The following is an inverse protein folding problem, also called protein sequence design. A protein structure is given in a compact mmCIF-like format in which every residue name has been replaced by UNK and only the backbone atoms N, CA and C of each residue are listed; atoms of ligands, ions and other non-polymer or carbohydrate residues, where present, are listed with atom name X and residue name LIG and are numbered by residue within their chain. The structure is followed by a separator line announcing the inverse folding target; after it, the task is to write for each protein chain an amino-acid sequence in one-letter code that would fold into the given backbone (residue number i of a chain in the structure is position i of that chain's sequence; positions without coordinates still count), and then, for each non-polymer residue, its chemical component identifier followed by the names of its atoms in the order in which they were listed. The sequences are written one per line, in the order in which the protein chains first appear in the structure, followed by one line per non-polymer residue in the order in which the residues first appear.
data_IF_198107783827
#
_entry.id   IF_198107783827
#
_cell.length_a   1.000
_cell.length_b   1.000
_cell.length_c   1.000
_cell.angle_alpha   90.00
_cell.angle_beta   90.00
_cell.angle_gamma   90.00
#
_symmetry.space_group_name_H-M   'P 1'
#
loop_
_entity.id
_entity.type
_entity.pdbx_description
1 polymer ?
#
# COMPACT_ATOMS: atom_id res chain seq x y z
N UNK A 1 62.86 -53.94 -5.60
CA UNK A 1 61.80 -52.85 -4.66
C UNK A 1 62.45 -51.65 -4.20
N UNK A 2 63.22 -51.13 -4.49
CA UNK A 2 63.76 -49.89 -4.05
C UNK A 2 63.35 -48.43 -5.37
N UNK A 3 63.10 -48.64 -6.80
CA UNK A 3 63.06 -47.81 -7.23
C UNK A 3 61.07 -47.23 -7.34
N UNK A 4 60.37 -47.91 -6.77
CA UNK A 4 59.07 -48.11 -6.93
C UNK A 4 58.58 -46.98 -6.31
N UNK A 5 59.52 -46.71 -4.78
CA UNK A 5 59.01 -45.39 -4.12
C UNK A 5 59.52 -44.50 -4.21
N UNK A 6 60.40 -43.99 -4.56
CA UNK A 6 60.93 -42.90 -5.38
C UNK A 6 60.10 -42.22 -6.30
N UNK A 7 59.67 -43.15 -7.38
CA UNK A 7 59.19 -42.41 -8.26
C UNK A 7 57.66 -42.16 -7.41
N UNK A 8 57.04 -42.39 -6.55
CA UNK A 8 55.91 -42.41 -6.11
C UNK A 8 55.69 -41.44 -5.49
N UNK A 9 56.91 -41.23 -4.44
CA UNK A 9 57.02 -39.54 -3.69
C UNK A 9 57.76 -38.61 -4.55
N UNK A 10 58.21 -38.34 -6.02
CA UNK A 10 58.32 -37.36 -6.87
C UNK A 10 56.70 -37.27 -7.21
N UNK A 11 55.85 -37.98 -7.98
CA UNK A 11 54.48 -37.85 -8.00
C UNK A 11 53.88 -37.13 -7.29
N UNK A 12 53.90 -37.68 -5.85
CA UNK A 12 53.10 -36.73 -4.91
C UNK A 12 54.02 -35.17 -4.83
N UNK A 13 55.22 -35.23 -4.47
CA UNK A 13 55.67 -33.63 -4.85
C UNK A 13 55.21 -32.57 -5.84
N UNK A 14 54.91 -34.01 -7.30
CA UNK A 14 54.29 -32.69 -7.80
C UNK A 14 53.48 -32.28 -7.61
N UNK A 15 52.35 -32.82 -7.60
CA UNK A 15 50.71 -32.99 -6.81
C UNK A 15 51.37 -31.65 -6.31
N UNK A 16 51.94 -31.67 -5.02
CA UNK A 16 51.84 -30.70 -4.12
C UNK A 16 52.12 -29.29 -4.74
N UNK A 17 53.23 -29.56 -5.26
CA UNK A 17 53.96 -28.30 -5.86
C UNK A 17 52.56 -27.81 -6.72
N UNK A 18 51.81 -28.23 -7.64
CA UNK A 18 50.70 -27.79 -8.38
C UNK A 18 49.68 -27.56 -8.13
N UNK A 19 49.22 -27.96 -6.74
CA UNK A 19 48.20 -27.47 -6.17
C UNK A 19 48.21 -25.97 -5.17
N UNK A 20 49.83 -26.15 -4.61
CA UNK A 20 50.45 -25.17 -4.21
C UNK A 20 50.33 -23.40 -5.43
N UNK A 21 50.58 -23.96 -6.27
CA UNK A 21 50.44 -22.89 -7.43
C UNK A 21 49.27 -22.36 -7.56
N UNK A 22 47.95 -23.15 -8.03
CA UNK A 22 46.83 -23.28 -8.07
C UNK A 22 46.21 -22.65 -6.90
N UNK A 23 45.94 -23.04 -5.90
CA UNK A 23 46.06 -21.98 -4.23
C UNK A 23 46.49 -20.75 -4.56
N UNK A 24 47.87 -20.48 -4.75
CA UNK A 24 48.62 -19.01 -5.24
C UNK A 24 47.64 -18.38 -6.23
N UNK A 25 47.43 -18.70 -7.15
CA UNK A 25 47.32 -18.04 -8.32
C UNK A 25 45.45 -17.45 -7.72
N UNK A 26 44.75 -18.83 -7.39
CA UNK A 26 43.16 -18.08 -6.60
C UNK A 26 43.42 -17.53 -5.90
N UNK A 27 44.33 -17.39 -4.93
CA UNK A 27 44.58 -16.43 -3.74
C UNK A 27 45.10 -14.26 -4.32
N UNK A 28 45.30 -14.90 -5.48
CA UNK A 28 45.59 -13.07 -5.84
C UNK A 28 44.66 -12.87 -7.01
N UNK A 29 43.75 -13.75 -7.09
CA UNK A 29 42.73 -13.22 -8.45
C UNK A 29 41.63 -12.90 -7.02
N UNK A 30 41.48 -13.50 -5.87
CA UNK A 30 40.46 -13.38 -4.93
C UNK A 30 41.14 -11.73 -4.32
N UNK A 31 42.31 -11.52 -4.10
CA UNK A 31 42.90 -10.04 -3.91
C UNK A 31 42.39 -8.83 -4.73
N UNK A 32 42.37 -9.61 -6.31
CA UNK A 32 42.32 -8.56 -7.26
C UNK A 32 40.58 -7.83 -7.15
N UNK A 33 39.96 -9.04 -7.22
CA UNK A 33 38.32 -8.94 -7.11
C UNK A 33 38.71 -8.28 -5.64
N UNK A 34 38.64 -8.20 -4.13
CA UNK A 34 38.77 -7.47 -3.29
C UNK A 34 38.92 -6.14 -3.51
N UNK A 35 40.32 -6.16 -4.01
CA UNK A 35 40.37 -4.36 -4.44
C UNK A 35 39.68 -3.55 -5.81
N UNK A 36 39.17 -4.32 -6.49
CA UNK A 36 38.12 -3.81 -7.41
C UNK A 36 36.85 -3.38 -6.44
N UNK A 37 36.46 -4.18 -5.89
CA UNK A 37 35.17 -3.80 -4.61
C UNK A 37 35.09 -2.59 -4.05
N UNK A 38 36.35 -2.78 -3.16
CA UNK A 38 36.87 -1.45 -2.63
C UNK A 38 36.63 -0.44 -2.94
N UNK A 39 37.79 -0.55 -4.72
CA UNK A 39 37.66 1.08 -5.04
C UNK A 39 36.39 1.36 -5.86
N UNK A 40 35.36 0.40 -6.39
CA UNK A 40 34.10 0.93 -6.76
C UNK A 40 33.15 1.41 -5.79
N UNK A 41 33.15 0.67 -4.04
CA UNK A 41 32.93 1.27 -3.17
C UNK A 41 33.52 2.81 -3.05
N UNK A 42 34.36 2.95 -3.10
CA UNK A 42 35.20 4.64 -3.17
C UNK A 42 34.52 5.38 -4.19
N UNK A 43 35.10 5.03 -5.15
CA UNK A 43 34.34 5.55 -6.49
C UNK A 43 32.89 5.75 -6.35
N UNK A 44 32.18 4.63 -5.99
CA UNK A 44 30.73 5.62 -5.74
C UNK A 44 30.55 6.21 -4.18
N UNK A 45 31.45 6.09 -3.38
CA UNK A 45 31.32 7.17 -1.97
C UNK A 45 31.71 8.37 -2.13
N UNK A 46 32.51 8.82 -3.62
CA UNK A 46 33.14 10.40 -4.03
C UNK A 46 32.55 10.75 -4.90
N UNK A 47 31.79 9.67 -5.44
CA UNK A 47 30.54 10.43 -6.30
C UNK A 47 29.40 10.76 -5.86
N UNK A 48 28.73 9.98 -5.11
CA UNK A 48 27.86 10.66 -3.82
C UNK A 48 28.32 11.79 -2.74
N UNK A 49 29.30 11.49 -2.39
CA UNK A 49 29.63 13.16 -1.68
C UNK A 49 30.45 14.41 -2.00
N UNK A 50 30.07 14.25 -3.53
CA UNK A 50 30.24 15.60 -4.61
C UNK A 50 28.63 16.37 -5.01
N UNK A 51 27.56 15.78 -4.52
CA UNK A 51 26.79 15.77 -4.69
C UNK A 51 26.05 17.07 -4.09
N UNK A 52 26.32 18.06 -3.88
CA UNK A 52 26.59 19.06 -2.99
C UNK A 52 25.03 19.91 -3.45
N UNK A 53 23.83 18.43 -3.52
CA UNK A 53 22.58 19.38 -4.30
C UNK A 53 22.49 20.43 -2.72
N UNK A 54 22.41 22.16 -3.63
CA UNK A 54 22.00 23.06 -2.44
C UNK A 54 20.29 22.83 -2.43
N UNK A 55 19.96 21.89 -1.81
CA UNK A 55 18.37 21.33 -1.59
C UNK A 55 17.75 23.13 -1.56
N UNK A 56 17.43 23.95 -2.57
CA UNK A 56 16.40 25.24 -1.87
C UNK A 56 15.57 25.09 -0.80
N UNK A 57 15.72 23.88 -0.33
CA UNK A 57 14.61 23.01 0.82
C UNK A 57 15.23 23.07 2.46
N UNK A 58 16.78 23.37 1.91
CA UNK A 58 17.17 23.82 3.45
C UNK A 58 17.93 24.43 3.72
N UNK A 59 17.37 25.44 4.98
CA UNK A 59 17.78 26.33 5.82
C UNK A 59 17.89 26.26 7.45
N UNK A 60 18.74 26.87 7.72
CA UNK A 60 19.05 27.13 9.08
C UNK A 60 19.53 25.55 10.11
N UNK A 61 19.42 24.35 9.11
CA UNK A 61 19.73 22.92 9.73
C UNK A 61 17.83 22.50 9.50
N UNK A 62 17.35 23.19 8.81
CA UNK A 62 16.12 22.51 8.71
C UNK A 62 15.47 22.24 7.49
N UNK A 63 14.94 21.45 7.18
CA UNK A 63 14.40 21.03 5.83
C UNK A 63 13.19 20.69 5.98
N UNK A 64 12.65 21.46 4.61
CA UNK A 64 11.10 21.78 4.50
C UNK A 64 10.86 20.38 3.22
N UNK A 65 9.64 19.42 4.05
CA UNK A 65 9.26 18.44 2.94
C UNK A 65 8.22 18.27 2.98
N UNK A 66 7.31 18.47 1.43
CA UNK A 66 6.13 17.92 1.05
C UNK A 66 5.71 16.94 1.05
N UNK A 67 4.80 15.81 1.56
CA UNK A 67 4.56 14.42 1.34
C UNK A 67 3.42 14.18 0.99
N UNK A 68 3.46 13.63 -0.22
CA UNK A 68 2.16 13.33 -0.90
C UNK A 68 2.08 12.07 -1.76
N UNK A 69 1.43 11.23 -2.39
CA UNK A 69 1.19 10.45 -3.43
C UNK A 69 1.89 11.01 -4.94
N UNK A 70 2.52 10.73 -5.91
CA UNK A 70 2.62 11.10 -7.28
C UNK A 70 1.65 10.99 -8.05
N UNK A 71 0.59 10.10 -7.95
CA UNK A 71 -0.77 9.98 -8.46
C UNK A 71 -1.59 10.28 -7.77
N UNK A 72 -2.67 10.84 -8.37
CA UNK A 72 -4.03 10.36 -7.40
C UNK A 72 -5.14 10.15 -8.93
N UNK A 73 -6.10 8.99 -8.87
CA UNK A 73 -7.44 9.74 -9.57
C UNK A 73 -8.20 10.77 -9.28
N UNK A 74 -8.97 11.05 -10.39
CA UNK A 74 -10.15 12.32 -10.06
C UNK A 74 -10.75 12.49 -8.52
N UNK A 75 -11.69 10.78 -8.36
CA UNK A 75 -12.24 11.13 -6.99
C UNK A 75 -11.67 11.25 -6.01
N UNK A 76 -10.21 10.58 -5.74
CA UNK A 76 -9.47 10.69 -4.69
C UNK A 76 -9.69 11.90 -3.64
N UNK A 77 -8.95 11.47 -2.47
CA UNK A 77 -8.87 13.25 -1.97
C UNK A 77 -7.32 13.52 -2.16
N UNK A 78 -6.74 14.57 -2.05
CA UNK A 78 -5.59 15.14 -2.49
C UNK A 78 -4.94 15.01 -0.90
N UNK A 79 -4.24 13.70 -0.41
CA UNK A 79 -3.55 13.67 0.80
C UNK A 79 -2.11 14.15 0.90
N UNK A 80 -2.05 15.93 1.10
CA UNK A 80 -0.48 16.24 1.01
C UNK A 80 -0.72 16.63 2.69
N UNK A 81 0.67 16.69 3.13
CA UNK A 81 1.27 17.16 4.49
C UNK A 81 2.40 17.80 4.52
N UNK A 82 2.80 18.78 4.86
CA UNK A 82 4.21 19.57 5.03
C UNK A 82 5.14 19.33 6.66
N UNK A 83 5.81 18.61 6.14
CA UNK A 83 6.86 18.68 7.35
C UNK A 83 7.54 19.12 7.43
N UNK A 84 8.80 20.15 8.30
CA UNK A 84 9.93 20.85 9.10
C UNK A 84 10.43 19.96 9.64
N UNK A 85 11.84 19.46 8.82
CA UNK A 85 12.91 17.91 9.50
C UNK A 85 14.17 19.05 9.94
N UNK A 86 14.60 18.90 11.07
CA UNK A 86 15.79 18.70 11.70
C UNK A 86 16.64 17.77 11.02
N UNK A 87 18.05 18.81 10.27
CA UNK A 87 19.06 17.84 9.77
C UNK A 87 20.02 17.84 10.65
N UNK A 88 19.91 18.97 12.10
CA UNK A 88 20.77 19.01 13.05
C UNK A 88 20.70 17.66 14.30
N UNK A 89 22.42 17.00 14.80
CA UNK A 89 22.29 16.22 15.55
C UNK A 89 21.71 16.79 16.87
N UNK A 90 20.78 18.09 17.43
CA UNK A 90 20.86 18.43 18.37
C UNK A 90 19.15 19.14 18.37
N UNK A 91 18.62 19.22 19.42
CA UNK A 91 17.44 20.22 19.43
C UNK A 91 17.71 21.36 18.60
N UNK A 92 16.50 21.94 17.96
CA UNK A 92 16.46 23.58 17.63
C UNK A 92 15.14 24.02 17.67
N UNK A 93 15.08 25.47 18.02
CA UNK A 93 13.95 25.97 17.73
C UNK A 93 13.98 26.92 16.41
N UNK A 94 12.54 27.04 16.10
CA UNK A 94 12.41 27.74 14.94
C UNK A 94 10.98 28.28 15.22
N UNK A 95 10.95 29.47 14.46
CA UNK A 95 9.66 30.63 13.72
C UNK A 95 9.72 30.51 12.24
N UNK A 96 8.43 29.78 12.34
CA UNK A 96 7.05 30.00 11.39
C UNK A 96 6.38 31.39 10.86
N UNK A 97 6.66 32.64 9.81
CA UNK A 97 5.43 33.39 9.53
C UNK A 97 5.21 33.32 7.44
N UNK A 98 3.98 33.83 8.28
CA UNK A 98 3.44 34.24 6.67
C UNK A 98 3.43 32.70 5.88
N UNK A 99 3.12 31.70 6.78
CA UNK A 99 2.89 30.24 6.03
C UNK A 99 1.61 30.69 4.50
N UNK A 100 1.90 29.74 3.42
CA UNK A 100 1.08 29.68 2.33
C UNK A 100 1.27 28.53 1.76
N UNK A 101 0.03 27.31 1.55
CA UNK A 101 0.21 26.19 0.75
C UNK A 101 -0.66 26.55 -0.38
N UNK A 102 -0.51 26.19 -1.54
CA UNK A 102 -1.01 26.24 -2.42
C UNK A 102 -1.22 24.86 -3.32
N UNK A 103 -2.49 24.40 -3.97
CA UNK A 103 -2.18 23.75 -5.25
C UNK A 103 -2.54 24.33 -6.58
N UNK A 104 -1.56 24.49 -7.42
CA UNK A 104 -1.80 25.05 -8.75
C UNK A 104 -2.01 24.12 -10.01
N UNK A 105 -3.39 23.94 -10.90
CA UNK A 105 -2.63 23.57 -12.26
C UNK A 105 -1.74 23.69 -13.30
N UNK A 106 -1.43 23.37 -13.81
CA UNK A 106 -0.25 23.55 -15.06
C UNK A 106 -0.21 24.74 -15.87
N UNK A 107 -1.62 24.94 -15.64
CA UNK A 107 -1.79 26.51 -16.11
C UNK A 107 -1.41 27.43 -15.01
N UNK A 108 -1.15 27.25 -14.11
CA UNK A 108 -0.83 28.01 -12.69
C UNK A 108 -2.19 28.64 -12.18
N UNK A 109 -3.33 28.13 -12.28
CA UNK A 109 -4.81 28.54 -11.81
C UNK A 109 -5.06 27.79 -10.17
N UNK A 110 -5.24 28.77 -9.27
CA UNK A 110 -5.32 28.42 -8.11
C UNK A 110 -6.36 26.97 -8.13
N UNK A 111 -6.28 25.86 -7.61
CA UNK A 111 -7.51 25.13 -7.25
C UNK A 111 -7.55 25.31 -5.58
N UNK A 112 -6.84 25.71 -4.81
CA UNK A 112 -6.45 25.62 -3.46
C UNK A 112 -5.22 26.36 -3.18
N UNK A 113 -5.80 27.33 -1.82
CA UNK A 113 -5.39 28.53 -1.65
C UNK A 113 -5.14 28.63 0.29
N UNK A 114 -4.39 28.27 0.88
CA UNK A 114 -4.42 28.51 2.07
C UNK A 114 -3.22 29.30 2.57
N UNK A 115 -3.61 30.47 3.56
CA UNK A 115 -2.83 31.52 4.30
C UNK A 115 -2.92 31.37 5.72
N UNK A 116 -1.66 31.73 6.72
CA UNK A 116 -1.54 32.08 8.12
C UNK A 116 -0.67 33.12 7.93
N UNK A 117 -1.02 33.83 8.46
CA UNK A 117 -0.05 35.26 9.00
C UNK A 117 0.47 35.10 9.79
N UNK A 118 -0.17 34.73 10.85
CA UNK A 118 0.45 34.49 12.72
C UNK A 118 1.38 33.62 12.73
N UNK A 119 2.70 34.17 13.48
CA UNK A 119 3.63 33.44 13.86
C UNK A 119 3.75 32.53 14.53
N UNK A 120 4.45 31.50 14.18
CA UNK A 120 4.60 29.96 15.31
C UNK A 120 5.62 29.98 15.69
N UNK A 121 5.83 29.88 16.90
CA UNK A 121 7.57 29.41 17.85
C UNK A 121 7.34 28.11 18.46
N UNK A 122 8.02 26.82 17.83
CA UNK A 122 8.74 25.82 18.10
C UNK A 122 9.54 25.02 18.43
N UNK A 123 9.71 24.06 18.98
CA UNK A 123 11.16 23.37 19.07
C UNK A 123 10.79 22.23 18.35
N UNK A 124 12.20 21.39 17.46
CA UNK A 124 12.43 19.94 17.23
C UNK A 124 13.48 19.53 17.55
N UNK A 125 13.12 18.09 18.24
CA UNK A 125 13.65 17.40 18.49
C UNK A 125 15.39 17.15 17.91
N UNK A 126 16.49 16.65 17.87
CA UNK A 126 17.56 16.04 17.19
C UNK A 126 17.08 14.73 16.35
N UNK A 127 17.01 15.43 14.66
CA UNK A 127 16.94 14.44 13.70
C UNK A 127 15.38 13.91 13.88
N UNK A 128 14.68 14.84 14.22
CA UNK A 128 13.22 14.59 14.23
C UNK A 128 12.60 15.38 13.16
N UNK A 129 11.11 15.34 13.34
CA UNK A 129 10.35 15.96 12.65
C UNK A 129 9.06 16.54 13.24
N UNK A 130 8.47 17.88 12.40
CA UNK A 130 7.76 18.48 13.23
C UNK A 130 6.50 18.78 11.93
N UNK A 131 5.05 17.97 12.14
CA UNK A 131 4.28 18.20 11.32
C UNK A 131 3.53 19.76 11.08
N UNK A 132 3.67 20.73 9.89
CA UNK A 132 3.55 21.69 9.99
C UNK A 132 1.95 22.07 9.20
N UNK A 133 1.83 21.22 8.48
CA UNK A 133 0.39 21.47 7.76
C UNK A 133 0.24 19.81 7.25
N UNK A 134 -1.28 19.96 7.29
CA UNK A 134 -2.29 18.84 6.85
C UNK A 134 -3.31 18.84 6.01
N UNK A 135 -3.43 19.23 4.97
CA UNK A 135 -4.54 19.52 3.73
C UNK A 135 -5.87 18.75 4.36
N UNK A 136 -5.50 17.24 4.89
CA UNK A 136 -6.89 16.57 5.07
C UNK A 136 -7.95 17.00 6.07
N UNK A 137 -6.96 17.84 7.30
CA UNK A 137 -7.55 18.61 8.50
C UNK A 137 -8.36 19.72 7.78
N UNK A 138 -7.72 20.33 6.73
CA UNK A 138 -8.05 21.78 6.60
C UNK A 138 -9.33 21.47 5.45
N UNK A 139 -8.75 20.83 4.28
CA UNK A 139 -10.17 20.68 3.52
C UNK A 139 -10.17 19.06 2.62
N UNK A 140 -11.44 19.10 2.25
CA UNK A 140 -12.10 17.77 1.24
C UNK A 140 -11.52 18.58 -0.41
N UNK A 141 -10.24 18.25 -0.87
CA UNK A 141 -9.89 18.72 -2.13
C UNK A 141 -9.85 17.57 -2.53
N UNK A 142 -10.98 17.20 -3.89
CA UNK A 142 -11.20 16.01 -4.53
C UNK A 142 -11.88 16.51 -6.04
N UNK A 143 -12.08 15.31 -6.69
CA UNK A 143 -12.94 15.54 -8.54
C UNK A 143 -12.13 16.96 -9.34
N UNK A 144 -10.44 16.40 -9.26
CA UNK A 144 -9.47 17.69 -9.90
C UNK A 144 -9.67 16.84 -11.34
N UNK A 145 -9.65 17.85 -12.40
CA UNK A 145 -9.79 17.03 -13.65
C UNK A 145 -8.18 16.28 -14.00
N UNK A 146 -7.88 15.93 -15.09
CA UNK A 146 -6.84 15.16 -15.38
C UNK A 146 -5.55 16.64 -15.98
N UNK A 147 -4.52 16.17 -15.40
CA UNK A 147 -3.35 17.11 -15.92
C UNK A 147 -2.26 16.73 -14.67
N UNK A 148 -1.10 17.99 -14.64
CA UNK A 148 -0.23 17.81 -13.79
C UNK A 148 -0.79 19.14 -12.72
N UNK A 149 -0.07 18.65 -11.75
CA UNK A 149 -0.61 20.07 -10.48
C UNK A 149 0.55 20.10 -9.61
N UNK A 150 1.11 21.57 -9.08
CA UNK A 150 1.97 21.89 -8.64
C UNK A 150 1.42 22.11 -7.01
N UNK A 151 2.15 21.41 -5.78
CA UNK A 151 1.80 22.07 -5.02
C UNK A 151 2.50 23.04 -4.31
N UNK A 152 2.72 24.15 -3.59
CA UNK A 152 3.76 25.35 -3.76
C UNK A 152 3.52 25.91 -2.05
N UNK A 153 3.95 25.86 -1.34
CA UNK A 153 4.96 25.94 -0.28
C UNK A 153 6.02 27.01 0.26
N UNK A 154 5.22 28.10 0.23
CA UNK A 154 5.59 29.41 0.42
C UNK A 154 5.95 29.84 2.37
N UNK A 155 6.84 30.21 2.99
CA UNK A 155 6.79 30.41 4.17
C UNK A 155 8.38 30.95 4.81
N UNK A 156 8.20 31.96 5.69
CA UNK A 156 9.19 32.39 6.29
C UNK A 156 9.86 31.71 7.55
N UNK A 157 11.08 31.26 7.43
CA UNK A 157 11.55 30.08 8.70
C UNK A 157 12.65 31.13 8.64
N UNK A 158 12.66 31.21 10.36
CA UNK A 158 13.84 31.79 11.39
C UNK A 158 14.36 33.49 10.57
N UNK A 159 13.20 34.44 10.23
CA UNK A 159 13.90 35.40 9.11
C UNK A 159 14.27 35.14 7.44
N UNK A 160 14.28 33.84 7.11
CA UNK A 160 14.30 33.73 5.83
C UNK A 160 12.98 33.12 4.76
N UNK A 161 13.20 33.79 3.71
CA UNK A 161 12.01 33.46 2.84
C UNK A 161 12.08 31.57 2.19
N UNK A 162 11.47 31.18 1.95
CA UNK A 162 11.57 29.38 1.63
C UNK A 162 10.40 29.50 0.83
N UNK A 163 10.48 28.78 -0.54
CA UNK A 163 9.32 28.58 -1.31
C UNK A 163 10.19 26.83 -1.83
N UNK A 164 8.95 26.01 -1.45
CA UNK A 164 9.54 24.42 -1.74
C UNK A 164 8.13 24.31 -2.75
N UNK A 165 8.59 24.01 -3.89
CA UNK A 165 7.70 23.08 -4.89
C UNK A 165 7.57 21.50 -5.24
N UNK A 166 6.22 20.99 -5.50
CA UNK A 166 6.47 19.45 -5.58
C UNK A 166 5.29 19.08 -6.54
N UNK A 167 5.05 18.05 -7.71
CA UNK A 167 4.12 18.06 -8.02
C UNK A 167 3.69 16.62 -8.23
N UNK A 168 2.44 16.56 -8.42
CA UNK A 168 1.58 15.05 -8.49
C UNK A 168 0.95 15.22 -9.98
N UNK A 169 0.38 14.28 -10.50
CA UNK A 169 -0.21 14.02 -11.55
C UNK A 169 -1.98 13.21 -11.48
N UNK A 170 -2.71 13.76 -11.95
CA UNK A 170 -4.43 13.76 -11.54
C UNK A 170 -5.04 12.85 -12.88
N UNK A 171 -5.09 11.46 -12.82
CA UNK A 171 -5.50 10.84 -13.74
C UNK A 171 -6.89 10.50 -13.96
N UNK A 172 -7.48 10.16 -15.08
CA UNK A 172 -8.92 10.05 -15.10
C UNK A 172 -9.27 8.77 -15.93
N UNK A 173 -9.67 7.67 -15.52
CA UNK A 173 -10.23 6.31 -16.10
C UNK A 173 -11.48 5.43 -15.59
N UNK A 174 -12.44 5.23 -16.37
CA UNK A 174 -13.38 4.32 -15.80
C UNK A 174 -12.25 3.06 -15.51
N UNK A 175 -12.40 2.55 -13.99
CA UNK A 175 -11.82 1.18 -13.63
C UNK A 175 -13.13 0.07 -13.76
N UNK A 176 -12.47 -1.22 -14.47
CA UNK A 176 -12.86 -2.12 -14.60
C UNK A 176 -12.49 -3.60 -13.48
N UNK A 177 -13.58 -4.26 -12.87
CA UNK A 177 -13.02 -5.25 -12.16
C UNK A 177 -13.68 -6.38 -11.70
N UNK A 178 -13.01 -7.55 -11.82
CA UNK A 178 -13.91 -8.72 -11.48
C UNK A 178 -13.91 -9.09 -10.24
N UNK A 179 -14.96 -8.60 -9.62
CA UNK A 179 -15.51 -8.64 -7.81
C UNK A 179 -15.92 -10.34 -7.83
N UNK A 180 -15.18 -11.11 -7.07
CA UNK A 180 -15.42 -12.81 -6.98
C UNK A 180 -14.71 -13.19 -5.33
N UNK A 181 -15.56 -13.87 -4.81
CA UNK A 181 -14.81 -14.20 -3.51
C UNK A 181 -13.28 -14.63 -3.47
N UNK A 182 -12.28 -14.49 -2.92
CA UNK A 182 -11.05 -14.92 -2.59
C UNK A 182 -10.42 -16.45 -3.08
N UNK A 183 -12.06 -17.56 -2.79
CA UNK A 183 -11.73 -19.06 -3.41
C UNK A 183 -13.50 -19.19 -2.90
N UNK A 184 -13.61 -19.99 -3.92
CA UNK A 184 -15.17 -21.43 -3.72
C UNK A 184 -14.86 -22.10 -3.54
N UNK A 185 -16.01 -23.70 -2.93
CA UNK A 185 -15.77 -24.35 -2.56
C UNK A 185 -15.96 -25.16 -3.84
N UNK A 186 -15.94 -26.25 -4.02
CA UNK A 186 -16.47 -27.55 -5.26
C UNK A 186 -17.84 -27.64 -4.84
N UNK A 187 -18.77 -27.58 -6.29
CA UNK A 187 -19.91 -27.69 -6.30
C UNK A 187 -20.55 -26.33 -6.03
N UNK A 188 -19.88 -25.46 -5.16
CA UNK A 188 -20.78 -23.99 -4.96
C UNK A 188 -20.63 -23.35 -5.92
N UNK A 189 -22.13 -22.06 -6.10
CA UNK A 189 -22.68 -21.56 -7.09
C UNK A 189 -21.91 -20.41 -7.05
N UNK A 190 -21.08 -20.30 -8.21
CA UNK A 190 -19.92 -18.74 -8.42
C UNK A 190 -21.28 -17.73 -9.33
N UNK A 191 -21.45 -16.48 -8.73
CA UNK A 191 -21.92 -15.65 -9.43
C UNK A 191 -20.59 -14.63 -9.60
N UNK A 192 -19.90 -14.53 -10.87
CA UNK A 192 -18.89 -13.13 -11.05
C UNK A 192 -19.85 -11.94 -11.38
N UNK A 193 -19.11 -10.61 -10.41
CA UNK A 193 -19.63 -9.63 -10.56
C UNK A 193 -18.52 -8.74 -11.54
N UNK A 194 -19.27 -7.78 -12.60
CA UNK A 194 -18.29 -7.06 -13.20
C UNK A 194 -18.43 -5.76 -12.24
N UNK A 195 -17.64 -5.04 -12.29
CA UNK A 195 -17.43 -3.50 -11.39
C UNK A 195 -17.08 -2.85 -12.39
N UNK A 196 -18.02 -1.38 -12.81
CA UNK A 196 -17.41 -0.18 -13.59
C UNK A 196 -17.37 0.87 -12.42
N UNK A 197 -16.13 1.39 -11.83
CA UNK A 197 -16.03 2.19 -10.92
C UNK A 197 -15.43 3.70 -11.89
N UNK A 198 -16.13 4.64 -11.62
CA UNK A 198 -15.91 5.97 -12.49
C UNK A 198 -14.95 7.12 -11.84
N UNK A 199 -13.60 7.03 -11.88
CA UNK A 199 -12.48 7.80 -11.55
C UNK A 199 -12.32 8.98 -12.14
N UNK A 200 -13.16 9.43 -12.83
CA UNK A 200 -13.12 10.89 -13.66
C UNK A 200 -13.83 12.01 -13.00
N UNK A 201 -13.45 13.11 -13.29
CA UNK A 201 -14.18 14.72 -13.08
C UNK A 201 -15.48 14.35 -13.03
N UNK A 202 -15.54 13.74 -13.82
CA UNK A 202 -17.42 14.18 -14.64
C UNK A 202 -18.17 12.41 -14.58
N UNK A 203 -19.29 13.27 -14.36
CA UNK A 203 -20.30 12.03 -14.86
C UNK A 203 -20.02 11.46 -16.36
N UNK A 204 -19.64 9.43 -16.56
CA UNK A 204 -19.81 9.50 -17.93
C UNK A 204 -21.07 8.11 -18.03
N UNK A 205 -21.27 8.20 -19.27
CA UNK A 205 -22.83 7.35 -19.63
C UNK A 205 -21.34 5.83 -19.85
N UNK A 206 -22.53 4.54 -19.58
CA UNK A 206 -21.71 3.70 -20.11
C UNK A 206 -23.17 3.00 -21.09
N UNK A 207 -22.82 2.88 -21.86
CA UNK A 207 -23.96 2.14 -22.99
C UNK A 207 -23.35 0.76 -23.40
N UNK A 208 -23.82 -0.49 -22.39
CA UNK A 208 -23.27 -1.93 -22.13
C UNK A 208 -24.28 -2.69 -22.68
N UNK A 209 -24.11 -3.40 -23.95
CA UNK A 209 -24.67 -4.29 -25.11
C UNK A 209 -24.41 -5.46 -24.36
N UNK A 210 -23.88 -5.90 -23.52
CA UNK A 210 -23.90 -7.37 -23.44
C UNK A 210 -22.22 -7.74 -22.43
N UNK A 211 -22.55 -8.82 -21.78
CA UNK A 211 -21.42 -9.56 -21.36
C UNK A 211 -21.54 -10.92 -21.52
N UNK A 212 -20.24 -11.36 -21.82
CA UNK A 212 -19.77 -12.81 -22.18
C UNK A 212 -18.85 -13.38 -20.83
N UNK A 213 -19.48 -14.07 -20.28
CA UNK A 213 -18.72 -14.99 -18.64
C UNK A 213 -17.69 -16.56 -19.40
N UNK A 214 -16.70 -16.41 -19.54
CA UNK A 214 -16.22 -17.55 -19.81
C UNK A 214 -14.98 -18.52 -18.31
N UNK A 215 -15.69 -19.34 -18.03
CA UNK A 215 -14.81 -20.41 -17.16
C UNK A 215 -14.16 -21.37 -17.81
N UNK A 216 -13.47 -22.21 -18.34
CA UNK A 216 -12.77 -23.21 -18.68
C UNK A 216 -13.78 -23.95 -19.54
N UNK A 217 -13.82 -23.01 -20.45
CA UNK A 217 -14.96 -24.13 -21.41
C UNK A 217 -16.65 -23.62 -21.42
N UNK A 218 -17.01 -23.27 -20.40
CA UNK A 218 -18.41 -22.92 -19.91
C UNK A 218 -18.78 -21.51 -20.13
N UNK A 219 -19.34 -21.03 -21.40
CA UNK A 219 -19.32 -19.79 -22.06
C UNK A 219 -21.07 -19.65 -21.40
N UNK A 220 -21.21 -18.37 -21.04
CA UNK A 220 -22.79 -17.40 -20.91
C UNK A 220 -22.94 -15.95 -21.13
N UNK A 221 -23.55 -15.50 -21.86
CA UNK A 221 -23.85 -14.25 -22.27
C UNK A 221 -25.04 -13.81 -21.62
N UNK A 222 -24.96 -12.62 -20.92
CA UNK A 222 -25.76 -11.65 -20.96
C UNK A 222 -26.27 -10.26 -22.02
N UNK A 223 -26.98 -10.42 -22.12
CA UNK A 223 -27.99 -9.03 -23.03
C UNK A 223 -28.38 -8.40 -22.07
N UNK A 224 -27.91 -6.99 -22.02
CA UNK A 224 -28.27 -6.42 -21.07
C UNK A 224 -28.72 -4.90 -22.12
N UNK A 225 -27.94 -4.48 -23.10
CA UNK A 225 -28.52 -3.08 -24.01
C UNK A 225 -29.12 -2.02 -22.61
N UNK A 226 -28.54 -1.70 -21.66
CA UNK A 226 -28.54 -0.52 -21.15
C UNK A 226 -28.12 0.55 -20.60
N UNK A 227 -27.98 1.90 -20.51
CA UNK A 227 -27.57 2.75 -20.82
C UNK A 227 -27.55 3.31 -19.03
N UNK A 228 -25.88 3.08 -18.12
CA UNK A 228 -26.09 3.53 -17.03
C UNK A 228 -25.15 5.19 -17.11
N UNK A 229 -25.74 6.17 -16.26
CA UNK A 229 -24.84 7.16 -15.45
C UNK A 229 -24.55 7.46 -14.61
N UNK A 230 -22.91 7.14 -15.05
CA UNK A 230 -22.07 7.21 -13.38
C UNK A 230 -21.42 8.54 -12.77
N UNK A 231 -22.09 8.76 -11.70
CA UNK A 231 -20.99 10.10 -11.24
C UNK A 231 -19.60 9.81 -10.76
N UNK A 232 -19.16 10.86 -10.51
CA UNK A 232 -17.89 10.59 -10.19
C UNK A 232 -17.43 10.07 -9.22
N UNK A 233 -16.66 8.92 -8.58
CA UNK A 233 -16.27 8.19 -7.20
C UNK A 233 -17.71 6.86 -7.33
N UNK A 234 -18.59 6.77 -8.58
CA UNK A 234 -20.08 5.55 -8.39
C UNK A 234 -19.25 4.85 -8.96
N UNK A 235 -19.82 3.40 -8.69
CA UNK A 235 -19.61 2.04 -9.16
C UNK A 235 -20.85 1.50 -9.35
N UNK A 236 -20.97 0.54 -10.56
CA UNK A 236 -21.82 -0.14 -11.08
C UNK A 236 -21.71 -1.43 -10.48
N UNK A 237 -22.70 -2.34 -9.99
CA UNK A 237 -21.73 -3.90 -10.40
C UNK A 237 -22.86 -4.73 -11.40
N UNK A 238 -22.20 -5.28 -12.28
CA UNK A 238 -23.38 -6.44 -12.77
C UNK A 238 -23.04 -7.73 -12.80
N UNK A 239 -23.98 -8.46 -11.74
CA UNK A 239 -23.87 -9.61 -11.83
C UNK A 239 -23.94 -10.44 -12.55
N UNK A 240 -23.50 -11.91 -13.26
CA UNK A 240 -23.78 -12.80 -14.33
C UNK A 240 -25.31 -13.53 -13.66
N UNK A 241 -26.17 -13.62 -15.10
CA UNK A 241 -27.61 -13.65 -14.67
C UNK A 241 -28.01 -15.46 -14.28
N UNK A 242 -26.25 -16.15 -14.07
CA UNK A 242 -26.40 -17.74 -13.84
C UNK A 242 -25.16 -17.91 -13.37
N UNK A 243 -25.45 -18.95 -12.50
CA UNK A 243 -24.11 -19.66 -12.01
C UNK A 243 -23.70 -20.13 -12.25
N UNK A 244 -21.38 -20.45 -12.18
CA UNK A 244 -20.95 -21.55 -12.84
C UNK A 244 -21.04 -22.44 -11.57
N UNK A 245 -20.62 -23.66 -12.31
CA UNK A 245 -20.65 -24.32 -11.08
C UNK A 245 -19.03 -25.62 -11.17
N UNK A 246 -18.24 -25.32 -10.34
CA UNK A 246 -16.89 -26.12 -10.79
C UNK A 246 -16.94 -27.70 -9.61
N UNK A 247 -16.86 -29.07 -10.50
CA UNK A 247 -17.02 -29.56 -9.79
C UNK A 247 -15.60 -30.36 -9.33
N UNK A 248 -14.42 -29.62 -9.61
CA UNK A 248 -13.47 -30.36 -9.07
C UNK A 248 -12.58 -29.11 -8.69
N UNK A 249 -11.66 -29.50 -7.53
CA UNK A 249 -10.84 -28.32 -6.91
C UNK A 249 -9.45 -28.03 -7.79
N UNK A 250 -8.76 -26.94 -7.70
CA UNK A 250 -7.76 -26.26 -8.99
C UNK A 250 -8.23 -24.47 -8.70
N UNK A 251 -7.64 -24.26 -9.80
CA UNK A 251 -7.31 -22.88 -9.96
C UNK A 251 -8.08 -22.87 -11.50
N UNK A 252 -8.65 -21.79 -11.55
CA UNK A 252 -9.12 -21.47 -13.08
C UNK A 252 -8.96 -20.06 -13.22
N UNK A 253 -9.23 -19.64 -14.48
CA UNK A 253 -9.58 -18.42 -14.82
C UNK A 253 -10.96 -18.03 -15.26
N UNK A 254 -11.19 -17.31 -14.93
CA UNK A 254 -12.47 -16.37 -15.09
C UNK A 254 -11.96 -15.18 -15.89
N UNK A 255 -12.84 -15.40 -17.14
CA UNK A 255 -12.87 -13.87 -18.44
C UNK A 255 -14.13 -13.68 -18.69
N UNK A 256 -14.30 -12.27 -18.43
CA UNK A 256 -15.52 -11.13 -18.85
C UNK A 256 -15.29 -10.35 -20.01
N UNK A 257 -15.64 -10.97 -21.09
CA UNK A 257 -15.63 -10.09 -22.05
C UNK A 257 -16.79 -9.05 -22.18
N UNK A 258 -16.77 -7.77 -22.13
CA UNK A 258 -17.57 -6.89 -21.95
C UNK A 258 -17.70 -5.56 -23.05
N UNK A 259 -18.74 -5.59 -24.08
CA UNK A 259 -19.05 -5.01 -25.22
C UNK A 259 -20.11 -3.53 -24.74
N UNK A 260 -19.09 -2.63 -24.27
CA UNK A 260 -19.55 -1.58 -23.44
C UNK A 260 -19.50 -0.31 -24.86
N UNK A 261 -19.91 0.79 -25.12
CA UNK A 261 -19.57 1.90 -25.65
C UNK A 261 -18.87 1.68 -27.40
N UNK A 262 -19.26 0.59 -28.05
CA UNK A 262 -18.77 -0.06 -29.39
C UNK A 262 -17.04 -0.69 -29.11
N UNK A 263 -16.77 -0.65 -28.11
CA UNK A 263 -15.76 -1.56 -27.49
C UNK A 263 -15.93 -2.77 -26.98
N UNK A 264 -14.78 -3.57 -27.09
CA UNK A 264 -14.99 -5.38 -26.50
C UNK A 264 -13.31 -4.59 -25.24
N UNK A 265 -13.70 -5.13 -24.67
CA UNK A 265 -12.49 -5.18 -23.10
C UNK A 265 -13.19 -6.45 -22.65
N UNK A 266 -11.63 -7.30 -22.60
CA UNK A 266 -11.33 -8.72 -21.26
C UNK A 266 -10.78 -8.49 -20.28
N UNK A 267 -11.48 -8.80 -19.23
CA UNK A 267 -11.03 -8.56 -18.21
C UNK A 267 -10.83 -10.04 -17.52
N UNK A 268 -9.83 -10.81 -16.88
CA UNK A 268 -9.71 -11.92 -16.71
C UNK A 268 -9.32 -11.92 -15.23
N UNK A 269 -9.53 -12.72 -13.78
CA UNK A 269 -8.87 -12.87 -12.79
C UNK A 269 -8.98 -14.41 -12.35
N UNK A 270 -7.94 -14.77 -11.57
CA UNK A 270 -7.95 -16.50 -10.90
C UNK A 270 -9.09 -16.31 -9.61
N UNK A 271 -9.86 -17.55 -10.10
CA UNK A 271 -10.15 -18.19 -8.73
C UNK A 271 -9.49 -19.44 -8.02
N UNK A 272 -9.83 -20.11 -6.98
CA UNK A 272 -9.34 -21.04 -6.24
C UNK A 272 -10.53 -21.84 -6.11
N UNK A 273 -10.74 -23.12 -6.58
CA UNK A 273 -11.66 -23.86 -6.03
C UNK A 273 -10.97 -25.14 -4.98
N UNK A 274 -12.00 -25.09 -3.72
CA UNK A 274 -11.10 -26.09 -2.58
C UNK A 274 -12.22 -27.44 -2.73
N UNK A 275 -11.42 -28.61 -2.33
CA UNK A 275 -12.69 -29.38 -1.21
C UNK A 275 -13.39 -28.64 -0.44
N UNK A 276 -12.66 -28.51 1.10
CA UNK A 276 -13.03 -27.94 2.30
C UNK A 276 -12.15 -26.97 2.68
N UNK A 277 -12.88 -26.28 3.31
CA UNK A 277 -11.91 -25.19 4.07
C UNK A 277 -11.20 -25.58 5.28
N UNK A 278 -10.25 -25.11 5.53
CA UNK A 278 -9.83 -24.67 6.56
C UNK A 278 -10.56 -24.11 8.09
N UNK A 279 -10.93 -24.92 9.22
CA UNK A 279 -11.77 -24.22 10.28
C UNK A 279 -10.67 -24.21 11.84
N UNK A 280 -9.28 -24.45 11.54
CA UNK A 280 -8.41 -24.36 12.13
C UNK A 280 -7.70 -22.85 12.40
N UNK A 281 -7.45 -22.44 13.54
CA UNK A 281 -7.15 -20.71 13.43
C UNK A 281 -5.72 -20.83 14.68
N UNK A 282 -5.06 -22.22 14.34
CA UNK A 282 -3.32 -22.55 14.88
C UNK A 282 -2.80 -21.74 13.88
N UNK A 283 -1.51 -20.96 13.95
CA UNK A 283 -0.66 -20.45 13.64
C UNK A 283 -1.87 -19.32 12.59
N UNK A 284 -2.14 -18.74 13.29
CA UNK A 284 -3.09 -17.53 12.88
C UNK A 284 -2.13 -15.87 13.93
N UNK A 285 -2.22 -15.00 13.58
CA UNK A 285 -1.68 -14.17 14.20
C UNK A 285 -2.52 -12.78 14.01
N UNK A 286 -3.25 -11.76 15.09
CA UNK A 286 -4.42 -11.26 14.93
C UNK A 286 -3.66 -9.77 15.37
N UNK A 287 -4.00 -8.33 14.50
CA UNK A 287 -2.55 -7.09 14.72
C UNK A 287 -4.30 -6.29 14.65
N UNK A 288 -3.87 -5.20 15.70
CA UNK A 288 -5.10 -4.06 15.66
C UNK A 288 -4.17 -3.24 15.34
N UNK A 289 -4.33 -2.19 14.77
CA UNK A 289 -3.33 -0.75 15.03
C UNK A 289 -4.43 0.66 14.23
N UNK A 290 -3.53 1.46 13.83
CA UNK A 290 -4.02 2.63 13.42
C UNK A 290 -2.61 3.56 12.79
N UNK A 291 -2.68 4.02 12.08
CA UNK A 291 -1.57 4.82 10.86
C UNK A 291 -1.83 6.58 11.74
N UNK A 292 -3.07 6.75 12.15
CA UNK A 292 -3.56 8.45 12.58
C UNK A 292 -3.31 8.42 14.15
N UNK A 293 -3.34 9.91 14.58
CA UNK A 293 -2.95 10.78 15.87
C UNK A 293 -4.86 10.44 16.77
N UNK A 294 -4.36 10.22 17.52
CA UNK A 294 -5.37 9.56 18.63
C UNK A 294 -5.87 10.76 19.38
N UNK A 295 -6.99 11.84 18.67
CA UNK A 295 -7.70 12.58 19.03
C UNK A 295 -9.08 12.25 19.37
N UNK A 296 -9.59 12.88 20.90
CA UNK A 296 -11.22 13.33 21.02
C UNK A 296 -11.98 13.51 19.68
N UNK A 297 -12.98 13.34 19.39
CA UNK A 297 -13.96 13.84 18.52
C UNK A 297 -13.38 13.73 17.19
N UNK A 298 -12.63 12.54 16.48
CA UNK A 298 -11.69 12.76 15.46
C UNK A 298 -12.15 11.53 15.16
N UNK A 299 -12.87 11.06 13.67
CA UNK A 299 -12.57 9.44 13.32
C UNK A 299 -11.76 9.16 12.64
N UNK A 300 -10.85 7.85 13.40
CA UNK A 300 -10.12 7.23 13.64
C UNK A 300 -10.22 6.05 13.03
N UNK A 301 -9.41 5.65 11.53
CA UNK A 301 -9.50 4.58 10.92
C UNK A 301 -8.60 3.27 11.58
N UNK A 302 -9.32 2.30 12.14
CA UNK A 302 -8.18 1.49 12.77
C UNK A 302 -8.67 -0.09 11.72
N UNK A 303 -7.50 -0.21 11.62
CA UNK A 303 -7.05 -2.10 10.59
C UNK A 303 -7.03 -2.71 12.05
N UNK A 304 -7.86 -3.93 11.54
CA UNK A 304 -7.88 -5.13 11.91
C UNK A 304 -8.05 -6.19 11.07
N UNK A 305 -6.16 -6.71 11.02
CA UNK A 305 -5.25 -7.70 10.59
C UNK A 305 -5.45 -8.81 11.04
N UNK A 306 -5.41 -9.64 9.76
CA UNK A 306 -5.09 -11.53 10.28
C UNK A 306 -3.74 -11.41 9.83
N UNK A 307 -2.87 -12.21 9.65
CA UNK A 307 -1.74 -13.01 9.42
C UNK A 307 -1.29 -14.42 9.79
N UNK A 308 -1.22 -15.00 8.70
CA UNK A 308 -0.48 -16.52 8.88
C UNK A 308 0.70 -16.39 8.94
N UNK A 309 0.90 -17.00 9.74
CA UNK A 309 2.78 -17.51 10.47
C UNK A 309 3.18 -18.86 9.78
N UNK A 310 2.79 -19.73 8.83
CA UNK A 310 2.57 -21.18 8.55
C UNK A 310 3.41 -20.59 6.90
N UNK A 311 4.13 -21.68 6.51
CA UNK A 311 4.67 -21.36 5.23
C UNK A 311 3.98 -22.60 4.43
N UNK A 312 2.39 -22.29 4.54
CA UNK A 312 1.51 -22.61 3.21
C UNK A 312 0.28 -21.70 3.38
N UNK A 313 -0.45 -21.59 1.99
CA UNK A 313 -1.55 -21.06 2.12
C UNK A 313 -2.67 -21.41 2.84
N UNK A 314 -3.20 -20.80 3.49
CA UNK A 314 -4.91 -20.61 4.21
C UNK A 314 -5.92 -20.45 3.60
N UNK A 315 -7.06 -21.49 3.10
CA UNK A 315 -8.24 -20.99 3.18
C UNK A 315 -9.32 -21.21 3.93
N UNK A 316 -9.96 -19.88 4.69
CA UNK A 316 -10.50 -20.34 5.94
C UNK A 316 -11.72 -19.64 5.55
N UNK A 317 -12.82 -20.00 6.22
CA UNK A 317 -14.19 -19.79 6.22
C UNK A 317 -14.03 -19.42 7.51
N UNK A 318 -14.40 -18.38 8.01
CA UNK A 318 -14.53 -17.34 9.31
C UNK A 318 -16.23 -17.48 9.83
N UNK A 319 -16.42 -18.30 10.99
CA UNK A 319 -17.81 -18.36 11.16
C UNK A 319 -18.20 -16.60 11.72
N UNK A 320 -17.28 -16.13 12.55
CA UNK A 320 -18.07 -14.89 13.16
C UNK A 320 -16.52 -14.04 13.82
N UNK A 321 -16.70 -12.63 13.08
CA UNK A 321 -15.77 -11.53 12.97
C UNK A 321 -16.31 -10.30 14.02
N UNK A 322 -15.86 -10.75 15.93
CA UNK A 322 -16.42 -9.52 16.68
C UNK A 322 -15.64 -8.06 16.84
N UNK A 323 -15.62 -7.29 16.81
CA UNK A 323 -15.05 -6.19 17.16
C UNK A 323 -15.57 -5.65 18.23
N UNK A 324 -14.97 -4.99 19.77
CA UNK A 324 -15.74 -4.36 20.98
C UNK A 324 -14.97 -3.58 21.45
N UNK A 325 -15.83 -2.47 21.81
CA UNK A 325 -14.78 -1.14 22.71
C UNK A 325 -15.83 -1.05 23.79
N UNK A 326 -15.56 -1.79 24.52
CA UNK A 326 -16.91 -1.72 26.15
C UNK A 326 -16.88 -0.18 26.74
N UNK A 327 -16.04 0.57 27.10
CA UNK A 327 -16.16 1.74 27.17
C UNK A 327 -16.66 2.81 26.49
N UNK A 328 -17.16 2.42 25.21
CA UNK A 328 -17.92 3.34 24.27
C UNK A 328 -19.35 2.45 24.13
N UNK A 329 -19.76 1.02 24.64
CA UNK A 329 -20.79 0.20 24.27
C UNK A 329 -21.19 0.01 22.72
N UNK A 330 -19.78 -0.34 21.84
CA UNK A 330 -19.51 -0.08 21.04
C UNK A 330 -19.42 -1.72 20.01
N UNK A 331 -20.47 -2.41 19.56
CA UNK A 331 -19.70 -4.01 18.99
C UNK A 331 -20.30 -3.82 17.16
N UNK A 332 -19.33 -4.34 16.73
CA UNK A 332 -19.39 -4.76 15.45
C UNK A 332 -19.18 -5.83 15.39
N UNK A 333 -19.82 -6.79 14.14
CA UNK A 333 -20.35 -8.02 13.99
C UNK A 333 -20.56 -8.47 12.54
N UNK A 334 -19.51 -9.57 12.00
CA UNK A 334 -20.01 -9.89 10.43
C UNK A 334 -19.33 -11.55 10.82
N UNK A 335 -20.27 -12.29 9.83
CA UNK A 335 -20.51 -13.54 10.08
C UNK A 335 -19.58 -14.25 8.85
N UNK A 336 -19.53 -15.89 8.45
CA UNK A 336 -19.21 -16.60 7.09
C UNK A 336 -18.23 -15.92 6.07
N UNK A 337 -16.96 -14.77 6.88
CA UNK A 337 -15.85 -14.51 6.16
C UNK A 337 -14.75 -15.19 5.14
N UNK A 338 -15.18 -15.53 4.07
CA UNK A 338 -14.06 -16.31 3.36
C UNK A 338 -13.14 -15.78 3.37
N UNK A 339 -11.59 -16.03 3.69
CA UNK A 339 -9.79 -15.56 3.90
C UNK A 339 -9.30 -16.13 3.13
N UNK A 340 -8.45 -15.74 1.97
CA UNK A 340 -7.53 -16.55 1.88
C UNK A 340 -6.00 -15.58 2.46
N UNK A 341 -5.56 -16.70 2.76
CA UNK A 341 -4.39 -16.25 3.66
C UNK A 341 -3.05 -16.84 2.62
N UNK A 342 -2.24 -16.02 1.80
CA UNK A 342 -1.02 -16.61 1.49
C UNK A 342 0.61 -17.12 2.71
N UNK A 343 1.32 -17.61 1.86
CA UNK A 343 2.38 -18.21 2.98
C UNK A 343 2.84 -16.93 3.40
N UNK A 344 2.81 -16.80 4.97
CA UNK A 344 3.44 -15.75 5.45
C UNK A 344 2.81 -14.38 5.32
N UNK A 345 1.95 -14.57 4.92
CA UNK A 345 0.66 -13.24 4.40
C UNK A 345 0.19 -12.89 5.13
N UNK A 346 -0.65 -11.28 4.71
CA UNK A 346 -1.31 -11.04 5.82
C UNK A 346 -2.58 -10.39 5.22
N UNK A 347 -3.53 -10.13 5.88
CA UNK A 347 -4.67 -9.29 5.22
C UNK A 347 -5.57 -8.68 5.87
N UNK A 348 -5.96 -7.14 5.86
CA UNK A 348 -6.82 -6.33 6.62
C UNK A 348 -8.14 -6.94 6.32
N UNK A 349 -8.76 -7.57 7.62
CA UNK A 349 -10.04 -7.98 8.00
C UNK A 349 -11.03 -7.38 7.09
N UNK A 350 -11.05 -6.32 8.52
CA UNK A 350 -11.83 -5.35 8.31
C UNK A 350 -11.26 -3.48 8.61
N UNK A 351 -12.04 -3.07 8.02
CA UNK A 351 -10.95 -1.14 8.63
C UNK A 351 -12.27 -0.42 9.15
N UNK A 352 -12.19 0.05 10.37
CA UNK A 352 -13.42 0.61 10.85
C UNK A 352 -13.37 2.28 11.38
N UNK A 353 -13.69 3.33 10.76
CA UNK A 353 -13.81 4.45 11.17
C UNK A 353 -14.48 4.43 13.09
N UNK A 354 -13.53 4.77 14.00
CA UNK A 354 -13.72 4.69 15.29
C UNK A 354 -13.71 6.29 15.70
N UNK A 355 -14.63 6.96 16.47
CA UNK A 355 -14.69 8.46 16.93
C UNK A 355 -14.71 8.18 18.61
N UNK A 356 -13.82 8.77 19.17
CA UNK A 356 -13.98 8.56 20.68
C UNK A 356 -14.34 10.07 21.46
N UNK A 357 -15.29 9.88 22.22
CA UNK A 357 -16.24 11.40 22.67
C UNK A 357 -15.27 12.01 23.66
N UNK A 358 -14.68 11.21 24.70
CA UNK A 358 -13.73 11.89 25.76
C UNK A 358 -12.05 10.88 25.68
N UNK A 359 -11.56 11.71 26.52
CA UNK A 359 -10.47 11.60 26.92
C UNK A 359 -10.33 10.50 27.74
N UNK A 360 -9.29 9.48 27.63
CA UNK A 360 -9.33 8.45 28.36
C UNK A 360 -8.61 7.39 27.72
N UNK A 361 -8.60 6.01 28.53
CA UNK A 361 -7.78 4.76 28.17
C UNK A 361 -9.13 3.79 27.65
N UNK A 362 -8.72 3.61 26.72
CA UNK A 362 -9.98 2.31 25.70
C UNK A 362 -9.27 1.37 25.31
N UNK A 363 -10.39 0.30 24.96
CA UNK A 363 -9.91 -1.08 25.24
C UNK A 363 -10.20 -1.44 23.86
N UNK A 364 -9.55 -2.02 22.81
CA UNK A 364 -10.38 -2.50 21.86
C UNK A 364 -10.01 -4.13 21.90
N UNK A 365 -10.97 -4.65 21.73
CA UNK A 365 -10.95 -6.02 21.25
C UNK A 365 -11.33 -7.01 20.21
N UNK A 366 -10.48 -7.26 19.43
CA UNK A 366 -10.39 -8.69 17.81
C UNK A 366 -10.78 -9.37 18.36
N UNK A 367 -11.73 -10.25 17.92
CA UNK A 367 -12.42 -11.70 18.03
C UNK A 367 -12.67 -12.29 16.63
N UNK A 368 -11.60 -13.48 16.36
CA UNK A 368 -11.98 -14.67 15.24
C UNK A 368 -12.28 -15.64 16.28
N UNK A 369 -13.31 -16.03 15.34
CA UNK A 369 -14.65 -17.52 15.91
C UNK A 369 -14.05 -18.19 14.50
N UNK A 370 -13.75 -19.29 14.32
CA UNK A 370 -13.83 -20.56 13.32
C UNK A 370 -13.42 -21.74 14.29
N UNK A 371 -14.89 -22.44 14.74
CA UNK A 371 -14.58 -23.86 15.64
C UNK A 371 -14.20 -23.31 16.90
N UNK A 372 -12.54 -23.27 16.94
CA UNK A 372 -12.32 -22.15 17.85
C UNK A 372 -12.54 -20.70 18.34
N UNK A 373 -12.12 -19.86 19.20
CA UNK A 373 -11.42 -18.34 19.01
C UNK A 373 -10.63 -18.03 19.25
N UNK A 374 -9.92 -17.27 18.81
CA UNK A 374 -8.81 -16.61 19.18
C UNK A 374 -8.64 -14.66 19.18
N UNK A 375 -7.94 -14.21 19.88
CA UNK A 375 -8.72 -12.47 20.20
C UNK A 375 -7.03 -11.92 20.58
N UNK A 376 -6.98 -10.65 20.17
CA UNK A 376 -6.45 -9.46 20.60
C UNK A 376 -7.03 -8.09 21.33
N UNK A 377 -6.27 -7.83 21.99
CA UNK A 377 -6.66 -6.95 22.65
C UNK A 377 -5.38 -5.60 22.87
N UNK A 378 -6.17 -4.47 22.35
CA UNK A 378 -5.34 -3.18 22.23
C UNK A 378 -6.05 -2.24 22.70
N UNK A 379 -5.45 -1.61 23.33
CA UNK A 379 -4.89 -0.46 24.80
C UNK A 379 -5.07 0.63 24.09
N UNK A 380 -5.44 2.01 24.38
CA UNK A 380 -5.37 3.26 23.56
C UNK A 380 -5.42 4.19 24.59
N UNK A 381 -4.71 5.36 24.62
CA UNK A 381 -5.21 6.16 25.08
C UNK A 381 -5.52 7.91 23.98
N UNK A 382 -6.81 8.09 24.66
CA UNK A 382 -7.67 9.10 23.63
C UNK A 382 -6.83 10.66 24.20
N UNK A 383 -6.42 11.41 23.35
CA UNK A 383 -5.70 12.58 23.99
C UNK A 383 -6.78 14.03 23.59
#
# INVERSE_FOLDING_TARGET
MKNNNEEYRKKIEEKEKKLKEEIQNYRRRSVYILFVNIIVVLVIFFLFKNINVSSKNLVDGFQIVIKHKQEFYSDEYIDAKVYLINTRNGERSFVINNFRFKIVDENNVPVYNFYYDSTVNSRVGKLSSVLVFDLRRETAVKTLKKGIYNIIVELNLNGNKINVEDTFEIKEEVLKELKIDPFYLVEEEIYPQLMFENKTSTSVILNINSIEWNFNDKMFKDVLSENYKLFSGEKLFLESSKPFIIDKAGIYNVKCNVYYNNRLETISKEIVVIDKPEKNLEGLSLRIYSNEYLKVNSPINFIFEVSNLENREKYLVIDKVNILIPEQNYSYETRNVKVLLNKYGAINLVELPLTFREKGKYTIIFRIVSGKEISKVLTINIE
#
